data_IF_932527008138
#
_entry.id   IF_932527008138
#
_cell.length_a   1.000
_cell.length_b   1.000
_cell.length_c   1.000
_cell.angle_alpha   90.00
_cell.angle_beta   90.00
_cell.angle_gamma   90.00
#
_symmetry.space_group_name_H-M   'P 1'
#
loop_
_entity.id
_entity.type
_entity.pdbx_description
1 polymer ?
#
# COMPACT_ATOMS: atom_id res chain seq x y z
N UNK A 1 10.02 -15.88 11.66
CA UNK A 1 10.43 -16.85 12.29
C UNK A 1 11.74 -16.39 12.59
N UNK A 2 12.48 -16.70 13.47
CA UNK A 2 14.32 -16.68 13.17
C UNK A 2 14.73 -17.32 12.33
N UNK A 3 14.48 -18.80 11.89
CA UNK A 3 14.75 -19.78 11.25
C UNK A 3 14.34 -19.07 9.81
N UNK A 4 13.55 -18.43 9.17
CA UNK A 4 13.27 -18.25 7.97
C UNK A 4 14.32 -16.87 8.10
N UNK A 5 14.43 -16.29 9.21
CA UNK A 5 15.45 -15.06 8.98
C UNK A 5 17.03 -15.17 8.65
N UNK A 6 16.98 -16.80 9.17
CA UNK A 6 18.57 -17.05 8.86
C UNK A 6 18.68 -17.61 7.72
N UNK A 7 17.92 -18.50 6.99
CA UNK A 7 17.72 -18.69 6.01
C UNK A 7 17.94 -17.47 4.44
N UNK A 8 17.16 -16.72 5.04
CA UNK A 8 16.41 -14.99 3.91
C UNK A 8 18.70 -14.59 4.03
N UNK A 9 19.25 -14.81 5.19
CA UNK A 9 20.72 -14.03 5.70
C UNK A 9 21.46 -14.97 4.65
N UNK A 10 20.94 -16.94 4.75
CA UNK A 10 22.02 -17.69 4.23
C UNK A 10 22.27 -17.36 2.73
N UNK A 11 20.32 -17.27 1.68
CA UNK A 11 20.20 -16.88 0.69
C UNK A 11 20.31 -15.86 -0.06
N UNK A 12 21.15 -14.73 0.34
CA UNK A 12 21.29 -13.17 0.54
C UNK A 12 20.49 -12.79 -0.06
N UNK A 13 18.81 -13.42 0.19
CA UNK A 13 17.89 -12.88 -0.13
C UNK A 13 17.20 -11.32 0.66
N UNK A 14 17.77 -11.02 1.91
CA UNK A 14 17.54 -10.09 2.72
C UNK A 14 18.27 -8.93 2.71
N UNK A 15 18.71 -7.92 2.67
CA UNK A 15 19.59 -6.82 3.07
C UNK A 15 20.37 -6.73 4.42
N UNK A 16 21.82 -7.43 4.68
CA UNK A 16 22.27 -6.92 6.15
C UNK A 16 23.40 -6.77 5.55
N UNK A 17 24.09 -6.28 6.77
CA UNK A 17 25.35 -5.73 6.98
C UNK A 17 26.34 -6.62 7.87
N UNK A 18 27.55 -7.24 7.75
CA UNK A 18 28.50 -7.96 8.46
C UNK A 18 29.46 -6.82 9.11
N UNK A 19 29.07 -7.17 10.81
CA UNK A 19 30.15 -6.34 11.68
C UNK A 19 30.68 -7.51 12.68
N UNK A 20 31.85 -8.35 11.82
CA UNK A 20 32.25 -9.18 12.75
C UNK A 20 31.81 -10.33 12.55
N UNK A 21 32.00 -10.84 13.21
CA UNK A 21 30.69 -11.91 13.51
C UNK A 21 28.87 -12.15 13.36
N UNK A 22 28.37 -10.80 13.46
CA UNK A 22 27.42 -10.19 13.64
C UNK A 22 26.74 -9.80 12.59
N UNK A 23 25.11 -10.04 12.14
CA UNK A 23 24.19 -9.89 11.41
C UNK A 23 23.74 -8.29 11.57
N UNK A 24 23.94 -7.18 11.08
CA UNK A 24 22.74 -6.54 11.07
C UNK A 24 22.02 -5.75 10.19
N UNK A 25 21.09 -5.53 10.31
CA UNK A 25 20.20 -4.93 9.89
C UNK A 25 19.90 -3.47 9.56
N UNK A 26 20.03 -2.96 8.53
CA UNK A 26 19.34 -1.22 8.94
C UNK A 26 18.03 -0.87 8.83
N UNK A 27 16.96 -0.64 9.86
CA UNK A 27 15.90 -0.95 9.80
C UNK A 27 15.29 -0.13 8.45
N UNK A 28 15.31 1.10 7.56
CA UNK A 28 15.40 1.76 6.33
C UNK A 28 15.73 1.02 5.34
N UNK A 29 16.51 0.01 5.01
CA UNK A 29 16.80 -0.69 4.08
C UNK A 29 16.14 -1.91 4.14
N UNK A 30 15.60 -2.27 5.40
CA UNK A 30 14.97 -3.65 5.64
C UNK A 30 13.24 -3.34 5.40
N UNK A 31 12.48 -1.88 5.63
CA UNK A 31 11.49 -1.54 4.79
C UNK A 31 11.27 -1.20 3.81
N UNK A 32 12.14 -0.80 2.67
CA UNK A 32 11.87 -1.11 1.36
C UNK A 32 12.05 -2.00 0.99
N UNK A 33 13.08 -2.91 1.40
CA UNK A 33 12.96 -4.30 1.09
C UNK A 33 11.22 -5.32 0.99
N UNK A 34 10.92 -4.51 2.51
CA UNK A 34 9.66 -5.89 3.18
C UNK A 34 8.85 -4.97 2.04
N UNK A 35 8.74 -4.15 1.46
CA UNK A 35 7.70 -3.58 1.01
C UNK A 35 7.83 -3.80 -0.82
N UNK A 36 9.04 -3.56 -1.50
CA UNK A 36 9.11 -4.53 -2.60
C UNK A 36 8.74 -5.36 -2.46
N UNK A 37 9.05 -6.43 -1.31
CA UNK A 37 8.49 -7.75 -1.53
C UNK A 37 7.39 -8.36 -1.55
N UNK A 38 6.24 -7.60 -0.91
CA UNK A 38 5.04 -7.64 -0.83
C UNK A 38 4.20 -7.33 -2.06
N UNK A 39 4.82 -6.63 -2.98
CA UNK A 39 4.29 -5.70 -4.45
C UNK A 39 4.26 -6.76 -4.93
N UNK A 40 5.74 -7.63 -4.80
CA UNK A 40 6.02 -8.51 -5.81
C UNK A 40 5.77 -10.22 -5.51
N UNK A 41 4.96 -10.22 -4.54
CA UNK A 41 4.48 -11.39 -4.37
C UNK A 41 3.08 -11.52 -4.69
N UNK A 42 2.99 -13.61 -5.11
CA UNK A 42 1.75 -13.94 -6.15
C UNK A 42 1.05 -13.96 -5.07
N UNK A 43 -0.51 -13.53 -5.67
CA UNK A 43 -2.04 -13.72 -4.72
C UNK A 43 -1.89 -14.97 -3.52
N UNK A 44 -0.86 -16.40 -3.93
CA UNK A 44 -1.04 -17.77 -2.88
C UNK A 44 0.27 -17.01 -1.94
N UNK A 45 1.09 -16.50 -1.56
CA UNK A 45 2.18 -16.18 -1.46
C UNK A 45 1.59 -15.10 -0.19
N UNK A 46 0.75 -14.00 -0.71
CA UNK A 46 0.30 -12.84 -0.38
C UNK A 46 -0.72 -13.57 1.22
N UNK A 47 -1.33 -14.51 0.78
CA UNK A 47 -2.43 -15.17 1.41
C UNK A 47 -1.65 -15.93 2.51
N UNK A 48 -0.39 -16.80 2.41
CA UNK A 48 0.67 -17.47 3.19
C UNK A 48 0.94 -16.30 4.10
N UNK A 49 1.44 -15.56 3.74
CA UNK A 49 1.87 -14.34 4.71
C UNK A 49 1.19 -13.63 5.76
N UNK A 50 0.08 -13.36 4.88
CA UNK A 50 -1.12 -13.02 5.83
C UNK A 50 -1.58 -13.92 6.95
N UNK A 51 -1.51 -15.68 6.94
CA UNK A 51 -1.96 -16.54 7.82
C UNK A 51 -0.67 -16.33 8.89
N UNK A 52 0.60 -16.86 8.67
CA UNK A 52 1.51 -16.58 8.88
C UNK A 52 1.57 -14.94 10.69
N UNK A 53 1.57 -13.72 10.22
CA UNK A 53 1.28 -12.70 10.69
C UNK A 53 -0.06 -12.79 11.23
N UNK A 54 -0.59 -13.93 11.26
CA UNK A 54 -2.08 -13.67 12.03
C UNK A 54 -2.38 -15.04 13.24
N UNK A 55 -1.90 -16.13 12.78
CA UNK A 55 -1.58 -16.69 13.95
C UNK A 55 -0.42 -16.76 14.90
N UNK A 56 0.67 -15.36 15.02
CA UNK A 56 1.76 -14.92 15.66
C UNK A 56 0.71 -13.74 16.36
N UNK A 57 -0.14 -13.34 16.04
CA UNK A 57 -1.03 -12.21 17.02
C UNK A 57 -2.30 -12.61 17.67
N UNK A 58 -2.42 -13.58 18.62
CA UNK A 58 -3.33 -13.97 18.66
C UNK A 58 -4.23 -13.12 19.70
N UNK A 59 -3.73 -11.30 20.15
CA UNK A 59 -4.47 -10.38 20.62
C UNK A 59 -4.54 -9.15 19.96
N UNK A 60 -4.93 -8.97 19.02
CA UNK A 60 -4.62 -7.81 18.04
C UNK A 60 -5.42 -7.73 16.71
N UNK A 61 -6.70 -7.24 16.04
CA UNK A 61 -7.33 -6.47 15.26
C UNK A 61 -6.83 -7.77 13.59
N UNK A 62 -7.02 -8.94 13.91
CA UNK A 62 -7.06 -9.84 12.85
C UNK A 62 -8.06 -9.74 11.69
N UNK A 63 -8.84 -9.51 12.51
CA UNK A 63 -10.28 -9.82 12.17
C UNK A 63 -11.00 -8.44 11.50
N UNK A 64 -10.25 -7.33 11.97
CA UNK A 64 -10.74 -5.67 11.42
C UNK A 64 -10.81 -5.57 9.94
N UNK A 65 -12.01 -4.82 9.64
CA UNK A 65 -11.73 -4.56 8.58
C UNK A 65 -11.16 -3.18 7.94
N UNK A 66 -10.04 -3.83 7.23
CA UNK A 66 -9.22 -2.29 7.59
C UNK A 66 -9.99 -1.03 6.61
N UNK A 67 -10.39 -1.36 5.48
CA UNK A 67 -10.93 0.02 4.80
C UNK A 67 -12.27 0.72 5.55
N UNK A 68 -12.98 -0.17 6.77
CA UNK A 68 -13.72 0.42 7.14
C UNK A 68 -13.22 1.08 8.49
N UNK A 69 -11.94 1.16 8.67
CA UNK A 69 -11.35 1.67 9.37
C UNK A 69 -10.65 2.80 9.35
N UNK A 70 -9.81 2.95 7.73
CA UNK A 70 -8.65 3.31 7.20
C UNK A 70 -9.28 4.33 6.06
N UNK A 71 -10.54 4.07 5.40
CA UNK A 71 -11.19 4.76 4.08
C UNK A 71 -12.36 5.37 4.67
N UNK A 72 -12.89 6.47 4.39
CA UNK A 72 -13.96 6.92 4.03
C UNK A 72 -14.76 7.32 2.64
N UNK A 73 -15.95 7.28 2.49
CA UNK A 73 -16.39 7.76 1.00
C UNK A 73 -15.70 9.54 0.74
N UNK A 74 -16.01 10.56 1.47
CA UNK A 74 -15.08 11.46 1.39
C UNK A 74 -13.77 11.64 1.22
N UNK A 75 -13.28 10.38 1.38
CA UNK A 75 -11.98 10.17 0.86
C UNK A 75 -11.42 9.63 -0.38
N UNK A 76 -12.12 9.49 -1.17
CA UNK A 76 -12.32 8.89 -2.82
C UNK A 76 -12.71 9.89 -3.77
N UNK A 77 -12.05 10.12 -4.58
CA UNK A 77 -11.78 10.82 -5.76
C UNK A 77 -12.01 10.24 -6.93
N UNK A 78 -13.08 10.30 -7.54
CA UNK A 78 -13.53 8.98 -8.59
C UNK A 78 -13.32 9.64 -10.09
N UNK A 79 -12.84 11.27 -10.02
CA UNK A 79 -12.32 11.68 -11.13
C UNK A 79 -11.32 12.67 -10.67
N UNK A 80 -10.05 12.08 -11.03
CA UNK A 80 -8.86 12.78 -10.66
C UNK A 80 -8.26 13.70 -11.96
N UNK A 81 -7.97 14.72 -12.17
CA UNK A 81 -7.60 15.43 -13.41
C UNK A 81 -6.77 15.62 -13.64
N UNK A 82 -5.13 14.86 -12.73
CA UNK A 82 -4.24 14.94 -13.59
C UNK A 82 -3.77 14.11 -14.18
N UNK A 83 -2.50 14.25 -15.88
CA UNK A 83 -2.31 13.47 -16.67
C UNK A 83 -0.76 13.40 -16.39
N UNK A 84 -0.11 13.67 -15.58
CA UNK A 84 1.15 12.99 -15.16
C UNK A 84 1.05 12.25 -13.95
N UNK A 85 2.55 11.83 -14.01
CA UNK A 85 2.92 11.15 -12.39
C UNK A 85 2.69 12.15 -11.16
N UNK A 86 3.82 13.29 -11.71
CA UNK A 86 3.87 14.36 -10.63
C UNK A 86 2.89 14.59 -10.32
N UNK A 87 1.63 14.96 -11.32
CA UNK A 87 0.30 15.92 -10.86
C UNK A 87 -0.80 14.65 -10.02
N UNK A 88 -0.37 13.38 -10.25
CA UNK A 88 -0.94 12.37 -9.45
C UNK A 88 -0.26 12.18 -7.99
N UNK A 89 0.24 12.34 -7.56
CA UNK A 89 0.81 12.62 -6.49
C UNK A 89 0.46 13.98 -5.77
N UNK A 90 0.50 15.01 -6.46
CA UNK A 90 0.36 16.12 -5.87
C UNK A 90 -1.16 15.91 -5.49
N UNK A 91 -2.37 15.54 -6.48
CA UNK A 91 -3.70 15.44 -6.57
C UNK A 91 -4.11 14.94 -5.22
N UNK A 92 -3.21 13.21 -5.20
CA UNK A 92 -3.19 12.19 -4.34
C UNK A 92 -3.30 13.10 -2.76
N UNK A 93 -2.16 14.01 -2.67
CA UNK A 93 -1.90 14.54 -1.83
C UNK A 93 -2.72 15.31 -1.36
N UNK A 94 -3.31 16.36 -1.76
CA UNK A 94 -4.43 17.16 -1.76
C UNK A 94 -5.96 16.78 -1.51
N UNK A 95 -5.93 15.41 -2.09
CA UNK A 95 -7.20 14.47 -1.29
C UNK A 95 -6.91 14.26 -0.11
N UNK A 96 -5.28 13.61 0.01
CA UNK A 96 -5.16 13.34 1.60
C UNK A 96 -5.16 14.53 2.27
N UNK A 97 -5.22 15.76 2.12
CA UNK A 97 -5.17 17.44 3.35
C UNK A 97 -7.15 17.13 3.73
N UNK A 98 -7.98 16.41 2.89
CA UNK A 98 -9.31 16.34 3.11
C UNK A 98 -9.62 15.38 4.38
N UNK A 99 -9.17 14.75 4.73
CA UNK A 99 -8.93 13.57 5.44
C UNK A 99 -8.94 14.61 7.10
N UNK A 100 -8.51 15.95 7.14
CA UNK A 100 -8.16 16.35 7.81
C UNK A 100 -7.28 15.57 9.27
N UNK A 101 -6.11 14.51 8.94
CA UNK A 101 -5.63 14.32 9.84
C UNK A 101 -3.98 14.10 9.37
N UNK A 102 -3.61 14.90 8.39
CA UNK A 102 -2.30 15.32 7.50
C UNK A 102 -2.29 16.54 8.38
N UNK A 103 -0.47 16.57 9.12
CA UNK A 103 -0.05 17.54 9.49
C UNK A 103 0.91 18.43 8.53
N UNK A 104 1.30 17.42 7.96
CA UNK A 104 2.92 17.68 6.88
C UNK A 104 2.43 17.74 5.18
N UNK A 105 1.46 18.15 4.61
CA UNK A 105 1.57 17.70 3.17
C UNK A 105 2.72 17.61 2.84
N UNK A 106 3.54 18.47 2.61
CA UNK A 106 4.79 19.17 1.65
C UNK A 106 5.81 17.80 2.24
N UNK A 107 5.64 17.98 3.54
CA UNK A 107 6.96 16.44 3.68
C UNK A 107 6.04 14.67 2.97
N UNK A 108 5.07 14.83 3.41
CA UNK A 108 4.40 13.43 2.88
C UNK A 108 4.46 14.00 1.37
N UNK A 109 4.43 14.97 0.46
CA UNK A 109 4.87 14.38 -1.40
C UNK A 109 6.35 14.33 -1.34
N UNK A 110 7.29 15.02 -0.69
CA UNK A 110 8.83 15.04 -1.15
C UNK A 110 9.18 13.26 -0.89
N UNK A 111 8.64 12.81 0.39
CA UNK A 111 8.86 11.73 0.54
C UNK A 111 7.99 10.40 -0.45
N UNK A 112 6.32 10.48 -0.69
CA UNK A 112 6.25 10.18 -1.68
C UNK A 112 7.42 9.98 -3.08
N UNK A 113 7.36 11.01 -3.65
CA UNK A 113 8.60 11.97 -4.69
C UNK A 113 9.42 10.65 -4.62
N UNK A 114 10.50 10.60 -3.35
CA UNK A 114 11.71 10.41 -3.39
C UNK A 114 11.47 8.90 -3.21
N UNK A 115 10.01 7.90 -2.90
CA UNK A 115 9.80 6.65 -2.83
C UNK A 115 9.85 6.43 -4.53
N UNK A 116 9.12 6.77 -5.35
CA UNK A 116 8.82 6.86 -6.78
C UNK A 116 10.28 6.93 -6.94
N UNK A 117 11.08 7.33 -7.63
CA UNK A 117 12.73 7.91 -8.21
C UNK A 117 12.93 6.25 -7.72
N UNK A 118 12.97 5.62 -6.61
CA UNK A 118 13.85 4.73 -6.44
C UNK A 118 13.13 3.46 -7.35
N UNK A 119 12.08 3.38 -7.03
CA UNK A 119 11.21 1.91 -7.94
C UNK A 119 9.64 2.71 -7.59
N UNK A 120 9.12 2.53 -9.02
CA UNK A 120 7.38 2.80 -9.13
C UNK A 120 6.76 1.98 -7.72
N UNK A 121 5.83 2.21 -7.58
CA UNK A 121 4.64 2.19 -6.31
C UNK A 121 3.43 1.04 -7.50
N UNK A 122 3.12 1.44 -8.84
CA UNK A 122 2.40 0.70 -9.71
C UNK A 122 2.60 -1.18 -9.77
N UNK A 123 1.78 -1.32 -9.56
CA UNK A 123 1.24 -3.44 -9.71
C UNK A 123 0.51 -3.28 -11.17
N UNK A 124 0.72 -4.44 -11.77
CA UNK A 124 0.00 -5.12 -12.41
C UNK A 124 -1.80 -4.72 -12.57
N UNK A 125 -2.34 -4.78 -13.33
CA UNK A 125 -3.05 -4.16 -13.40
C UNK A 125 -4.06 -2.99 -13.62
N UNK A 126 -2.67 -2.08 -13.41
CA UNK A 126 -3.52 -0.68 -13.46
C UNK A 126 -3.68 0.20 -12.41
N UNK A 127 -2.98 -0.42 -11.08
CA UNK A 127 -3.19 0.09 -10.01
C UNK A 127 -1.74 0.59 -9.15
N UNK A 128 -1.85 1.79 -8.26
CA UNK A 128 -0.62 1.58 -7.73
C UNK A 128 -0.98 2.54 -6.30
N UNK A 129 0.43 1.83 -5.22
CA UNK A 129 -0.02 2.11 -3.94
C UNK A 129 0.98 3.15 -3.34
N UNK A 130 0.51 4.34 -3.11
CA UNK A 130 1.47 5.65 -2.95
C UNK A 130 1.69 5.51 -1.76
N UNK A 131 2.86 5.57 -0.98
CA UNK A 131 3.07 5.79 0.04
C UNK A 131 4.43 6.69 0.54
N UNK A 132 4.49 6.92 1.36
CA UNK A 132 5.95 7.29 2.02
C UNK A 132 7.33 6.51 2.11
N UNK A 133 8.41 6.90 1.58
CA UNK A 133 9.37 6.17 1.78
C UNK A 133 9.88 5.80 3.29
N UNK A 134 9.69 6.40 4.30
CA UNK A 134 9.21 6.19 5.69
C UNK A 134 8.23 6.52 6.46
N UNK A 135 8.44 5.96 7.52
CA UNK A 135 6.56 6.37 8.05
C UNK A 135 7.37 7.06 9.35
N UNK A 136 6.49 8.33 9.54
CA UNK A 136 7.56 9.66 10.69
C UNK A 136 5.74 9.50 10.85
N UNK A 137 5.44 9.42 12.65
CA UNK A 137 4.71 9.54 13.15
C UNK A 137 4.23 10.85 13.39
N UNK A 138 4.67 12.07 13.06
CA UNK A 138 4.60 13.43 12.68
C UNK A 138 3.15 13.59 11.62
N UNK A 139 3.93 13.05 10.61
CA UNK A 139 2.96 13.23 9.37
C UNK A 139 1.28 13.41 9.67
N UNK A 140 1.12 12.28 10.35
CA UNK A 140 -0.43 12.43 10.64
C UNK A 140 -0.93 12.33 11.91
N UNK A 141 -1.91 12.36 11.76
CA UNK A 141 -3.16 12.58 13.79
C UNK A 141 -3.47 10.59 13.49
N UNK A 142 -3.67 10.13 12.78
CA UNK A 142 -3.51 8.61 12.63
C UNK A 142 -3.73 7.98 11.00
N UNK A 143 -3.81 6.60 10.90
CA UNK A 143 -3.61 5.95 9.79
C UNK A 143 -4.92 6.57 8.70
N UNK A 144 -4.45 6.63 7.62
CA UNK A 144 -5.62 6.82 6.74
C UNK A 144 -5.07 6.28 5.04
N UNK A 145 -5.96 5.84 4.40
CA UNK A 145 -6.12 5.61 3.34
C UNK A 145 -7.62 6.54 1.91
N UNK A 146 -6.65 7.28 0.85
CA UNK A 146 -7.62 8.00 -0.01
C UNK A 146 -7.39 7.61 -1.25
N UNK A 147 -8.33 6.94 -1.97
CA UNK A 147 -9.00 6.43 -3.10
C UNK A 147 -8.87 7.57 -4.54
N UNK A 148 -7.71 7.85 -5.24
CA UNK A 148 -8.19 8.23 -6.52
C UNK A 148 -8.03 7.21 -7.64
N UNK A 149 -9.11 7.77 -8.47
CA UNK A 149 -9.40 7.00 -10.27
C UNK A 149 -8.75 8.92 -11.39
N UNK A 150 -7.80 8.49 -11.79
CA UNK A 150 -7.64 9.39 -12.99
C UNK A 150 -9.10 9.21 -14.35
N UNK A 151 -9.19 9.94 -15.00
CA UNK A 151 -10.13 10.15 -16.32
C UNK A 151 -9.36 9.37 -17.51
N UNK A 152 -8.14 9.52 -17.46
CA UNK A 152 -7.27 8.75 -18.78
C UNK A 152 -6.21 8.00 -17.60
N UNK A 153 -6.44 6.35 -18.10
CA UNK A 153 -4.80 6.10 -17.67
C UNK A 153 -3.30 6.89 -17.95
N UNK A 154 -2.80 7.14 -17.27
CA UNK A 154 -1.27 7.37 -17.36
C UNK A 154 0.33 6.14 -17.18
N UNK A 155 1.27 6.23 -17.83
CA UNK A 155 2.54 6.05 -17.82
C UNK A 155 2.57 6.38 -16.39
N UNK A 156 2.66 5.37 -15.52
CA UNK A 156 2.81 5.54 -13.87
C UNK A 156 4.66 4.83 -13.91
N UNK A 157 5.01 3.81 -14.38
CA UNK A 157 5.69 3.02 -14.57
C UNK A 157 5.91 1.45 -13.88
N UNK A 158 4.64 1.14 -13.86
CA UNK A 158 4.15 -0.26 -13.97
C UNK A 158 5.33 -1.40 -14.39
N UNK A 159 5.68 -2.22 -13.92
CA UNK A 159 6.92 -3.62 -14.66
C UNK A 159 6.45 -4.17 -15.69
N UNK A 160 5.33 -4.18 -15.92
CA UNK A 160 4.63 -5.02 -17.01
C UNK A 160 4.28 -3.65 -18.41
N UNK A 161 4.95 -2.60 -17.80
CA UNK A 161 4.18 -1.66 -18.96
C UNK A 161 3.29 -0.71 -19.12
N UNK A 162 2.28 -1.41 -18.30
CA UNK A 162 0.77 -0.84 -18.41
C UNK A 162 0.56 0.72 -17.97
N UNK A 163 -0.69 1.40 -18.20
CA UNK A 163 -0.94 2.55 -17.82
C UNK A 163 -1.56 2.05 -16.87
N UNK A 164 -1.52 3.29 -15.72
CA UNK A 164 -1.96 3.36 -14.17
C UNK A 164 -3.62 4.34 -14.41
N UNK A 165 -4.40 3.51 -13.62
CA UNK A 165 -5.91 4.77 -13.79
C UNK A 165 -6.07 5.04 -11.92
N UNK A 166 -5.67 4.09 -11.38
CA UNK A 166 -6.49 3.85 -9.76
C UNK A 166 -5.21 4.04 -9.13
N UNK A 167 -5.26 5.39 -8.07
CA UNK A 167 -4.53 5.22 -7.48
C UNK A 167 -4.90 4.79 -5.73
N UNK A 168 -3.68 4.36 -5.12
CA UNK A 168 -4.27 4.27 -3.45
C UNK A 168 -3.40 5.11 -3.09
N UNK A 169 -3.18 5.92 -1.87
CA UNK A 169 -2.68 6.79 -1.21
C UNK A 169 -2.49 6.27 0.31
N UNK A 170 -1.70 5.72 1.21
CA UNK A 170 -1.36 4.76 2.19
C UNK A 170 -0.35 5.70 2.86
N UNK A 171 -0.82 6.12 4.24
CA UNK A 171 -0.35 6.83 4.99
C UNK A 171 -1.04 6.65 6.28
N UNK A 172 0.29 5.00 7.10
CA UNK A 172 0.46 4.60 8.21
C UNK A 172 1.34 5.09 9.53
N UNK A 173 1.12 5.34 10.65
CA UNK A 173 1.83 5.63 11.71
C UNK A 173 2.34 4.99 12.47
N UNK A 174 2.78 3.78 11.79
CA UNK A 174 3.09 2.68 12.13
C UNK A 174 3.90 1.70 10.86
N UNK A 175 4.92 0.91 10.90
CA UNK A 175 5.34 0.29 10.04
C UNK A 175 4.86 -1.20 10.42
N UNK A 176 4.51 -1.51 11.03
CA UNK A 176 3.41 -2.74 11.10
C UNK A 176 2.15 -2.85 10.60
N UNK A 177 1.60 -2.14 11.16
CA UNK A 177 0.09 -1.67 10.06
C UNK A 177 0.12 -1.11 8.87
N UNK A 178 1.48 -0.42 8.20
CA UNK A 178 1.21 -0.08 6.93
C UNK A 178 1.79 -1.41 6.05
N UNK A 179 2.83 -2.16 6.28
CA UNK A 179 2.73 -3.56 5.91
C UNK A 179 1.80 -4.69 5.64
N UNK A 180 1.06 -4.83 6.94
CA UNK A 180 -0.39 -5.05 6.63
C UNK A 180 -1.36 -4.75 6.05
N UNK A 181 -1.52 -3.23 5.66
CA UNK A 181 -2.51 -2.99 4.90
C UNK A 181 -1.90 -3.20 3.53
N UNK A 182 -0.66 -2.86 2.72
CA UNK A 182 0.34 -3.03 1.90
C UNK A 182 -0.40 -4.53 1.38
N UNK A 183 -0.13 -5.39 2.01
CA UNK A 183 -0.59 -6.85 2.01
C UNK A 183 -1.93 -6.91 1.58
N UNK A 184 -2.95 -6.22 2.16
CA UNK A 184 -4.08 -6.43 2.02
C UNK A 184 -4.44 -5.98 0.60
N UNK A 185 -4.34 -4.85 0.52
CA UNK A 185 -4.52 -4.13 -0.54
C UNK A 185 -3.80 -5.05 -2.02
N UNK A 186 -2.29 -5.45 -1.98
CA UNK A 186 -2.20 -6.07 -2.56
C UNK A 186 -3.10 -7.64 -3.01
N UNK A 187 -3.34 -7.76 -2.36
CA UNK A 187 -4.61 -9.53 -2.23
C UNK A 187 -5.76 -9.09 -2.55
N UNK A 188 -6.32 -8.26 -2.28
CA UNK A 188 -7.37 -7.15 -3.33
C UNK A 188 -7.27 -7.32 -4.27
N UNK A 189 -6.38 -6.39 -5.21
CA UNK A 189 -6.16 -6.21 -6.18
C UNK A 189 -5.52 -7.56 -7.28
N UNK A 190 -4.89 -8.23 -6.32
CA UNK A 190 -4.51 -9.64 -7.11
C UNK A 190 -5.61 -10.60 -7.42
N UNK A 191 -6.21 -10.86 -6.45
CA UNK A 191 -7.23 -12.09 -6.10
C UNK A 191 -8.63 -11.67 -6.41
N UNK A 192 -9.01 -10.87 -6.72
CA UNK A 192 -10.33 -10.12 -6.79
C UNK A 192 -10.65 -9.63 -8.01
N UNK A 193 -12.05 -9.06 -8.85
CA UNK A 193 -12.23 -8.32 -10.02
C UNK A 193 -12.43 -6.72 -9.26
N UNK A 194 -12.11 -6.53 -8.08
CA UNK A 194 -12.15 -5.49 -7.41
C UNK A 194 -11.39 -4.06 -8.44
N UNK A 195 -10.49 -4.16 -8.99
CA UNK A 195 -9.85 -3.36 -9.81
C UNK A 195 -10.75 -2.75 -11.26
N UNK A 196 -11.54 -3.89 -11.64
CA UNK A 196 -12.39 -4.03 -12.99
C UNK A 196 -13.67 -3.05 -12.57
N UNK A 197 -14.10 -3.57 -10.94
CA UNK A 197 -14.99 -2.96 -10.21
C UNK A 197 -14.68 -1.09 -10.02
N UNK A 198 -13.94 -1.24 -9.69
CA UNK A 198 -13.50 0.44 -8.74
C UNK A 198 -13.70 1.49 -10.21
N UNK A 199 -13.06 0.61 -11.79
CA UNK A 199 -13.34 1.32 -13.00
C UNK A 199 -14.42 1.58 -13.35
N UNK A 200 -15.42 0.42 -13.43
CA UNK A 200 -17.00 0.36 -13.34
C UNK A 200 -17.94 1.74 -12.49
N UNK A 201 -17.18 1.83 -11.55
CA UNK A 201 -18.13 3.13 -10.61
C UNK A 201 -17.70 3.98 -10.72
N UNK A 202 -18.94 4.99 -10.77
CA UNK A 202 -18.76 6.32 -11.07
C UNK A 202 -19.28 7.11 -9.72
N UNK A 203 -19.30 7.03 -8.66
CA UNK A 203 -19.04 7.81 -7.46
C UNK A 203 -18.00 7.72 -6.21
N UNK A 204 -17.93 8.37 -5.65
CA UNK A 204 -17.15 7.85 -4.12
C UNK A 204 -17.86 6.84 -3.63
N UNK A 205 -18.92 7.03 -3.39
CA UNK A 205 -20.25 6.09 -2.31
C UNK A 205 -19.99 4.85 -2.76
N UNK A 206 -20.02 4.55 -3.96
CA UNK A 206 -19.51 3.24 -5.20
C UNK A 206 -18.48 2.13 -5.06
N UNK A 207 -17.40 3.32 -4.89
CA UNK A 207 -15.89 2.42 -4.72
C UNK A 207 -15.77 2.19 -3.34
N UNK A 208 -16.20 3.33 -2.62
CA UNK A 208 -16.27 3.23 -1.03
C UNK A 208 -16.70 1.47 -0.32
N UNK A 209 -18.31 1.22 -1.13
CA UNK A 209 -18.73 -0.17 -1.37
C UNK A 209 -18.24 -1.46 -1.69
N UNK A 210 -17.48 -0.94 -2.96
CA UNK A 210 -17.29 -1.86 -3.64
C UNK A 210 -15.88 -2.45 -3.20
N UNK A 211 -14.58 -1.83 -2.59
CA UNK A 211 -13.85 -2.07 -1.45
C UNK A 211 -14.15 -2.42 -0.27
N UNK A 212 -14.96 -1.75 0.47
CA UNK A 212 -15.36 -2.91 1.81
C UNK A 212 -16.01 -4.05 1.59
N UNK A 213 -17.09 -4.62 0.55
CA UNK A 213 -17.38 -5.69 0.19
C UNK A 213 -16.25 -6.60 -0.16
N UNK A 214 -14.91 -6.11 -1.22
CA UNK A 214 -14.26 -7.14 -2.05
C UNK A 214 -13.17 -7.63 -0.64
N UNK A 215 -13.34 -6.68 0.71
CA UNK A 215 -12.53 -7.06 1.49
C UNK A 215 -13.13 -7.99 2.39
N UNK A 216 -14.90 -7.21 2.86
CA UNK A 216 -15.38 -8.48 3.75
C UNK A 216 -15.57 -9.99 2.91
N UNK A 217 -15.11 -10.08 1.51
CA UNK A 217 -15.25 -11.28 0.97
C UNK A 217 -14.00 -12.10 0.93
N UNK A 218 -13.07 -11.43 1.04
CA UNK A 218 -11.91 -11.71 0.73
C UNK A 218 -11.21 -12.45 2.21
N UNK A 219 -11.91 -11.79 3.62
CA UNK A 219 -12.12 -12.21 5.01
C UNK A 219 -12.66 -13.38 5.40
N UNK A 220 -13.96 -13.14 4.30
CA UNK A 220 -14.87 -14.89 4.70
C UNK A 220 -14.07 -16.02 4.09
N UNK A 221 -12.98 -16.00 3.21
CA UNK A 221 -12.49 -17.22 1.84
C UNK A 221 -11.42 -17.19 2.75
N UNK A 222 -10.62 -16.78 3.51
CA UNK A 222 -9.52 -16.77 4.57
C UNK A 222 -9.68 -17.77 5.74
#
# INVERSE_FOLDING_TARGET
>A
SERELFHLVQRDEIPFIRQGDDVVFEHRVLDDWAQRRIMGLSSRMLSEHHRQETEGRADRDSDDILIKRLCRPEWIDPVLSAKTKPGVIRDMVALAITTDLLYDDAALQREIEERESVSSTAIGGGAAFLHARYHDPYYAADSFIVLGKTVQPIFFGAQDGDQTDLFFLICCVDDALHLHVLARLCMLAHGTELLSDLRAATSAEEMYNILLNAELELLKAM
#
